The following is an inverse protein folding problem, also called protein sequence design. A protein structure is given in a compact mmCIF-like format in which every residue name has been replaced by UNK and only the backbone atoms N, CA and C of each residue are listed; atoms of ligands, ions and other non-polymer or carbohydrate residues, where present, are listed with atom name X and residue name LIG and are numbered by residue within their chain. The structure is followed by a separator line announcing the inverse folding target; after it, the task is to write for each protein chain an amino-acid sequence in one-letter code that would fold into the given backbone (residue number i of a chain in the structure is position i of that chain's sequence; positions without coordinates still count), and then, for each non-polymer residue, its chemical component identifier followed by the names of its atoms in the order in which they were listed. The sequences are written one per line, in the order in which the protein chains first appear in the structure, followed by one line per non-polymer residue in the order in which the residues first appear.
data_IF_340939081072
#
_entry.id   IF_340939081072
#
_cell.length_a   1.000
_cell.length_b   1.000
_cell.length_c   1.000
_cell.angle_alpha   90.00
_cell.angle_beta   90.00
_cell.angle_gamma   90.00
#
_symmetry.space_group_name_H-M   'P 1'
#
loop_
_entity.id
_entity.type
_entity.pdbx_description
1 polymer ?
#
# COMPACT_ATOMS: atom_id res chain seq x y z
N UNK A 1 18.10 9.37 -7.06
CA UNK A 1 17.62 7.47 -7.06
C UNK A 1 17.08 7.72 -5.75
N UNK A 2 16.11 7.27 -4.90
CA UNK A 2 15.85 6.76 -4.18
C UNK A 2 17.08 5.36 -3.33
N UNK A 3 17.27 6.42 -1.93
CA UNK A 3 17.72 5.72 -1.38
C UNK A 3 17.04 4.63 -0.72
N UNK A 4 17.58 2.73 -0.89
CA UNK A 4 17.02 1.72 -0.48
C UNK A 4 17.51 1.19 0.73
N UNK A 5 17.52 2.25 1.57
CA UNK A 5 17.47 2.17 3.25
C UNK A 5 16.80 2.10 4.06
N UNK A 6 16.99 1.06 5.23
CA UNK A 6 16.40 0.89 6.48
C UNK A 6 16.12 2.81 7.42
N UNK A 7 15.24 3.28 8.15
CA UNK A 7 15.45 4.41 9.13
C UNK A 7 16.58 4.28 9.66
N UNK A 8 17.19 3.25 10.29
CA UNK A 8 17.95 3.15 10.95
C UNK A 8 19.61 3.83 9.98
N UNK A 9 19.57 3.44 8.93
CA UNK A 9 20.65 3.42 7.81
C UNK A 9 20.37 4.65 7.10
N UNK A 10 19.35 5.45 6.86
CA UNK A 10 19.32 6.76 6.43
C UNK A 10 19.45 7.66 7.55
N UNK A 11 19.75 6.97 8.82
CA UNK A 11 20.09 8.09 10.36
C UNK A 11 21.70 8.02 10.02
N UNK A 12 22.31 6.96 9.46
CA UNK A 12 23.67 6.55 9.88
C UNK A 12 24.61 7.60 8.51
N UNK A 13 24.11 7.43 7.33
CA UNK A 13 24.45 7.85 6.20
C UNK A 13 23.89 9.58 5.80
N UNK A 14 24.82 10.25 5.54
CA UNK A 14 24.52 12.01 5.01
C UNK A 14 24.13 11.73 3.37
N UNK A 15 25.02 10.66 3.33
CA UNK A 15 24.57 10.80 1.19
C UNK A 15 23.26 10.05 1.35
N UNK A 16 22.65 9.13 2.20
CA UNK A 16 21.36 8.69 2.04
C UNK A 16 20.14 9.90 2.21
N UNK A 17 20.54 10.37 3.37
CA UNK A 17 19.80 11.70 3.97
C UNK A 17 19.95 12.39 2.63
N UNK A 18 20.98 13.17 1.94
CA UNK A 18 20.98 13.87 0.68
C UNK A 18 19.75 13.69 -0.53
N UNK A 19 20.27 12.07 -0.64
CA UNK A 19 19.38 11.57 -1.62
C UNK A 19 17.75 11.53 -1.32
N UNK A 20 17.49 11.27 -0.40
CA UNK A 20 16.15 11.11 0.17
C UNK A 20 15.55 12.81 0.01
N UNK A 21 16.16 13.84 0.86
CA UNK A 21 15.97 15.19 0.59
C UNK A 21 15.72 15.92 -0.97
N UNK A 22 16.22 15.24 -1.63
CA UNK A 22 16.55 15.36 -3.35
C UNK A 22 15.31 14.93 -3.70
N UNK A 23 14.88 13.60 -2.81
CA UNK A 23 13.67 12.86 -4.19
C UNK A 23 12.78 13.90 -3.45
N UNK A 24 12.88 14.07 -2.43
CA UNK A 24 11.54 14.51 -1.58
C UNK A 24 11.20 16.27 -2.05
N UNK A 25 12.37 16.79 -2.62
CA UNK A 25 12.11 18.28 -3.52
C UNK A 25 11.60 17.91 -4.82
N UNK A 26 12.28 16.96 -5.23
CA UNK A 26 11.83 16.60 -6.85
C UNK A 26 10.11 16.59 -6.18
N UNK A 27 9.41 15.94 -5.57
CA UNK A 27 7.81 15.62 -5.49
C UNK A 27 7.27 16.43 -5.28
N UNK A 28 7.83 17.35 -4.39
CA UNK A 28 7.35 18.25 -4.27
C UNK A 28 7.02 19.74 -5.39
N UNK A 29 7.80 19.48 -6.47
CA UNK A 29 7.59 20.46 -7.31
C UNK A 29 6.77 20.27 -8.47
N UNK A 30 6.09 18.58 -8.40
CA UNK A 30 5.13 18.73 -9.08
C UNK A 30 3.56 18.74 -8.86
N UNK A 31 3.31 20.17 -9.93
CA UNK A 31 2.04 20.41 -9.59
C UNK A 31 0.75 19.87 -9.35
N UNK A 32 1.04 18.36 -10.09
CA UNK A 32 -0.16 17.34 -9.29
C UNK A 32 -0.07 16.60 -8.84
N UNK A 33 0.73 17.18 -7.71
CA UNK A 33 0.89 16.39 -6.60
C UNK A 33 0.25 17.22 -5.18
N UNK A 34 0.31 18.25 -5.63
CA UNK A 34 -0.07 19.61 -4.34
C UNK A 34 -1.41 19.40 -3.87
N UNK A 35 -2.02 18.67 -4.44
CA UNK A 35 -3.30 18.19 -3.36
C UNK A 35 -3.14 17.68 -2.09
N UNK A 36 -2.17 16.44 -2.09
CA UNK A 36 -1.52 15.71 -1.46
C UNK A 36 -0.38 16.11 -0.67
N UNK A 37 0.06 16.70 -0.79
CA UNK A 37 1.00 17.64 -0.24
C UNK A 37 1.22 17.30 1.05
N UNK A 38 0.60 17.46 2.30
CA UNK A 38 0.65 16.65 3.50
C UNK A 38 0.53 15.33 3.70
N UNK A 39 0.37 13.98 2.58
CA UNK A 39 0.37 12.99 2.97
C UNK A 39 2.00 12.56 2.14
N UNK A 40 2.15 13.61 1.30
CA UNK A 40 3.79 13.15 0.44
C UNK A 40 4.80 12.95 0.94
N UNK A 41 4.93 13.30 1.98
CA UNK A 41 6.67 12.71 2.54
C UNK A 41 6.15 11.64 3.40
N UNK A 42 4.98 10.97 4.00
CA UNK A 42 4.64 10.18 4.94
C UNK A 42 4.40 8.60 3.63
N UNK A 43 4.21 8.99 2.78
CA UNK A 43 3.92 7.99 1.66
C UNK A 43 5.00 7.83 0.75
N UNK A 44 6.13 8.82 0.22
CA UNK A 44 7.25 7.87 0.35
C UNK A 44 8.48 7.97 1.04
N UNK A 45 8.13 7.80 2.35
CA UNK A 45 8.92 7.28 3.26
C UNK A 45 8.28 5.49 3.57
N UNK A 46 7.05 5.76 3.55
CA UNK A 46 6.49 4.39 3.16
C UNK A 46 7.36 3.60 2.09
N UNK A 47 7.01 4.24 1.02
CA UNK A 47 7.57 3.34 -0.47
C UNK A 47 8.84 3.26 -0.45
N UNK A 48 9.63 3.73 0.40
CA UNK A 48 10.84 3.70 0.55
C UNK A 48 11.48 2.54 1.24
N UNK A 49 10.71 2.73 2.75
CA UNK A 49 10.68 1.66 3.52
C UNK A 49 10.30 -0.24 3.29
N UNK A 50 9.25 0.12 2.50
CA UNK A 50 8.79 -1.23 1.60
C UNK A 50 9.71 -2.14 0.54
N UNK A 51 10.60 -0.61 -0.34
CA UNK A 51 11.61 -0.95 -1.30
C UNK A 51 13.07 -1.18 -0.37
N UNK A 52 13.06 -1.10 0.59
CA UNK A 52 14.50 -1.35 1.56
C UNK A 52 13.98 -2.56 1.97
N UNK A 53 13.22 -2.96 2.01
CA UNK A 53 12.49 -4.59 3.14
C UNK A 53 12.42 -5.50 1.83
N UNK A 54 11.64 -5.19 0.76
CA UNK A 54 11.44 -6.02 0.19
C UNK A 54 11.88 -6.11 -1.14
N UNK A 55 12.55 -4.96 -1.50
CA UNK A 55 13.42 -4.77 -3.08
C UNK A 55 12.97 -3.98 -3.80
N UNK A 56 13.23 -3.14 -5.01
CA UNK A 56 12.90 -2.55 -5.72
C UNK A 56 11.48 -2.81 -6.34
N UNK A 57 11.13 -3.66 -6.56
CA UNK A 57 9.84 -4.27 -6.88
C UNK A 57 8.33 -3.84 -6.81
N UNK A 58 8.63 -3.56 -5.19
CA UNK A 58 7.43 -3.02 -4.41
C UNK A 58 7.42 -1.35 -4.75
N UNK A 59 8.40 -0.75 -5.44
CA UNK A 59 8.04 0.16 -6.57
C UNK A 59 6.98 0.08 -7.28
N UNK A 60 6.71 -1.06 -8.13
CA UNK A 60 6.26 -0.95 -9.33
C UNK A 60 4.42 -0.85 -8.71
N UNK A 61 3.41 -0.11 -9.78
CA UNK A 61 2.46 0.28 -9.59
C UNK A 61 0.95 -1.48 -9.65
N UNK A 62 2.03 -2.38 -9.68
CA UNK A 62 1.46 -3.71 -9.98
C UNK A 62 1.52 -4.42 -9.44
N UNK A 63 0.81 -5.33 -8.93
CA UNK A 63 1.06 -6.38 -8.04
C UNK A 63 1.68 -7.27 -8.83
N UNK A 64 2.43 -8.77 -8.55
CA UNK A 64 2.80 -9.39 -9.64
C UNK A 64 2.44 -10.84 -9.50
N UNK A 65 1.06 -10.69 -8.89
CA UNK A 65 -0.13 -12.09 -9.02
C UNK A 65 -1.26 -11.36 -8.73
N UNK A 66 -1.88 -11.99 -9.04
CA UNK A 66 -3.92 -12.02 -9.45
C UNK A 66 -4.18 -11.91 -8.04
N UNK A 67 -4.32 -11.04 -7.35
CA UNK A 67 -4.67 -10.32 -5.88
C UNK A 67 -6.34 -11.16 -6.03
N UNK A 68 -7.13 -10.90 -6.57
CA UNK A 68 -8.33 -11.76 -6.57
C UNK A 68 -8.42 -12.75 -6.67
N UNK A 69 -7.84 -13.33 -7.92
CA UNK A 69 -7.93 -15.03 -7.91
C UNK A 69 -7.15 -15.42 -7.02
N UNK A 70 -6.23 -15.28 -6.16
CA UNK A 70 -5.60 -15.93 -4.89
C UNK A 70 -6.91 -15.49 -3.68
N UNK A 71 -6.93 -14.77 -3.67
CA UNK A 71 -7.86 -14.40 -2.15
C UNK A 71 -9.16 -15.39 -2.69
N UNK A 72 -9.56 -15.68 -3.42
CA UNK A 72 -10.80 -16.79 -4.21
C UNK A 72 -10.65 -17.64 -3.91
N UNK A 73 -9.38 -18.31 -4.35
CA UNK A 73 -9.23 -19.56 -3.95
C UNK A 73 -8.87 -20.10 -2.39
N UNK A 74 -8.32 -19.04 -1.55
CA UNK A 74 -8.29 -18.89 0.20
C UNK A 74 -9.40 -18.77 0.83
N UNK A 75 -10.88 -18.63 -0.36
CA UNK A 75 -12.09 -18.49 0.48
C UNK A 75 -12.37 -19.24 1.70
N UNK A 76 -12.30 -20.59 0.92
CA UNK A 76 -12.64 -21.96 2.01
C UNK A 76 -11.96 -22.56 3.45
N UNK A 77 -10.33 -21.91 2.95
CA UNK A 77 -9.60 -22.16 4.10
C UNK A 77 -9.33 -20.79 5.13
N UNK A 78 -9.77 -19.73 4.33
CA UNK A 78 -10.24 -18.25 5.82
C UNK A 78 -11.68 -18.62 6.24
N UNK A 79 -12.55 -19.31 5.51
CA UNK A 79 -14.25 -19.69 6.24
C UNK A 79 -13.55 -21.06 7.64
N UNK A 80 -13.04 -21.79 7.34
CA UNK A 80 -12.41 -22.67 8.08
C UNK A 80 -11.96 -22.35 9.37
N UNK A 81 -10.93 -21.77 9.27
CA UNK A 81 -10.10 -21.23 10.00
C UNK A 81 -10.47 -19.65 11.02
N UNK A 82 -11.39 -18.74 10.31
CA UNK A 82 -12.13 -17.91 10.84
C UNK A 82 -13.15 -18.22 11.54
N UNK A 83 -14.28 -19.48 11.44
CA UNK A 83 -15.75 -20.02 11.52
C UNK A 83 -16.77 -18.83 11.14
N UNK A 84 -16.63 -17.85 10.34
CA UNK A 84 -17.47 -16.85 9.56
C UNK A 84 -17.52 -17.25 7.99
N UNK A 85 -18.40 -16.67 7.86
CA UNK A 85 -18.97 -16.14 6.10
C UNK A 85 -17.47 -15.47 5.39
N UNK A 86 -17.24 -15.81 4.19
CA UNK A 86 -15.72 -14.79 3.77
C UNK A 86 -16.94 -14.57 2.31
N UNK A 87 -16.73 -13.51 1.74
CA UNK A 87 -16.73 -13.01 0.52
C UNK A 87 -15.55 -11.88 0.23
N UNK A 88 -15.46 -12.41 -1.01
CA UNK A 88 -14.10 -11.69 -1.83
C UNK A 88 -14.97 -10.59 -2.57
N UNK A 89 -14.78 -9.59 -2.63
CA UNK A 89 -15.39 -8.03 -3.71
C UNK A 89 -14.40 -7.17 -4.26
N UNK A 90 -14.53 -7.02 -5.60
CA UNK A 90 -13.48 -6.04 -6.30
C UNK A 90 -13.77 -4.80 -5.42
N UNK A 91 -13.18 -4.12 -5.45
CA UNK A 91 -13.23 -2.62 -5.24
C UNK A 91 -14.16 -1.99 -5.64
N UNK A 92 -14.16 -1.85 -6.75
CA UNK A 92 -14.46 -1.20 -8.02
C UNK A 92 -16.34 -1.83 -8.16
N UNK A 93 -16.79 -2.75 -7.35
CA UNK A 93 -18.05 -3.43 -7.48
C UNK A 93 -18.23 -3.57 -5.55
N UNK A 94 -18.35 -2.84 -5.05
CA UNK A 94 -19.54 -2.82 -3.38
C UNK A 94 -20.79 -2.69 -3.68
N UNK A 95 -21.05 -4.08 -2.88
CA UNK A 95 -22.29 -4.58 -3.14
C UNK A 95 -23.25 -3.72 -1.67
N UNK A 96 -22.55 -3.06 -1.35
CA UNK A 96 -23.23 -2.15 0.32
C UNK A 96 -22.60 -0.73 0.32
N UNK A 97 -23.03 0.21 1.27
CA UNK A 97 -22.63 1.23 1.25
C UNK A 97 -21.28 1.16 2.28
N UNK A 98 -20.98 0.64 3.40
CA UNK A 98 -20.21 -0.08 3.77
C UNK A 98 -19.20 -0.99 3.20
N UNK A 99 -19.30 -1.48 2.48
CA UNK A 99 -18.32 -1.95 1.67
C UNK A 99 -17.24 -1.14 0.47
N UNK A 100 -18.44 0.18 0.16
CA UNK A 100 -17.65 1.25 -0.32
C UNK A 100 -16.94 1.91 0.06
N UNK A 101 -17.49 2.37 1.48
CA UNK A 101 -16.39 2.57 2.52
C UNK A 101 -14.96 1.93 3.07
N UNK A 102 -15.00 0.61 2.88
CA UNK A 102 -13.82 0.45 2.93
C UNK A 102 -13.03 -0.06 1.49
N UNK A 103 -13.82 -0.46 0.53
CA UNK A 103 -13.19 0.18 -0.45
C UNK A 103 -12.27 0.94 -1.01
N UNK A 104 -12.76 2.40 0.02
CA UNK A 104 -11.68 3.82 -0.46
C UNK A 104 -10.63 3.30 0.51
N UNK A 105 -10.26 2.38 1.61
CA UNK A 105 -9.40 2.10 1.99
C UNK A 105 -8.16 1.26 1.26
N UNK A 106 -8.81 0.57 0.74
CA UNK A 106 -8.17 -0.82 0.11
C UNK A 106 -6.99 -0.19 -0.87
N UNK A 107 -5.74 -0.56 -0.71
CA UNK A 107 -4.49 -0.77 -1.49
C UNK A 107 -4.15 -2.03 -2.40
N UNK A 108 -3.39 -2.29 -3.66
CA UNK A 108 -3.13 -3.48 -3.72
C UNK A 108 -2.04 -3.69 -2.92
N UNK A 109 -2.03 -4.97 -2.37
CA UNK A 109 -1.27 -5.94 -1.49
C UNK A 109 -1.98 -5.58 -0.31
N UNK A 110 -2.93 -4.86 0.14
CA UNK A 110 -3.32 -4.32 1.37
C UNK A 110 -4.76 -4.42 1.08
N UNK A 111 -5.70 -5.43 0.98
CA UNK A 111 -7.32 -5.79 0.74
C UNK A 111 -7.54 -4.67 2.64
N UNK A 112 -8.85 -4.22 2.10
CA UNK A 112 -10.11 -3.70 3.48
C UNK A 112 -10.69 -4.86 4.08
N UNK A 113 -11.30 -4.72 5.35
CA UNK A 113 -12.29 -5.93 5.57
C UNK A 113 -13.01 -5.41 6.32
N UNK A 114 -14.58 -5.49 5.74
CA UNK A 114 -16.17 -5.26 6.54
C UNK A 114 -16.20 -6.72 7.04
N UNK A 115 -16.85 -6.20 8.70
CA UNK A 115 -17.69 -7.35 9.24
C UNK A 115 -19.20 -7.14 9.51
N UNK A 116 -19.84 -7.88 8.78
CA UNK A 116 -21.53 -7.63 8.51
C UNK A 116 -21.71 -8.67 9.44
N UNK A 117 -21.65 -8.16 10.75
CA UNK A 117 -22.22 -8.90 11.61
C UNK A 117 -23.20 -8.63 12.27
N UNK A 118 -24.99 -8.46 11.55
CA UNK A 118 -25.79 -8.34 12.65
C UNK A 118 -26.11 -9.03 13.23
#
# INVERSE_FOLDING_TARGET
ALPLVTPGELQDSEEAKAQWKACIGELMQDASLKPFAKLLGSFAAFKRDEAAKLGPQSLEASVPFDEPALLKESVEYLKDKLGVEVEVLLATEPKAQAHADAASLAQPGKPSVVYDGA
#
